data_IF_575449497872
#
_entry.id   IF_575449497872
#
_cell.length_a   1.000
_cell.length_b   1.000
_cell.length_c   1.000
_cell.angle_alpha   90.00
_cell.angle_beta   90.00
_cell.angle_gamma   90.00
#
_symmetry.space_group_name_H-M   'P 1'
#
loop_
_entity.id
_entity.type
_entity.pdbx_description
1 polymer ?
#
# COMPACT_ATOMS: atom_id res chain seq x y z
N UNK A 1 1.88 19.43 85.78
CA UNK A 1 1.17 18.80 85.57
C UNK A 1 1.30 17.86 83.96
N UNK A 2 1.86 16.96 83.64
CA UNK A 2 1.80 15.77 83.25
C UNK A 2 2.30 15.44 81.68
N UNK A 3 3.93 15.21 81.95
CA UNK A 3 4.03 15.13 80.06
C UNK A 3 3.89 13.43 79.81
N UNK A 4 3.72 13.34 78.24
CA UNK A 4 3.47 12.41 77.39
C UNK A 4 4.40 11.80 76.88
N UNK A 5 5.31 10.86 77.23
CA UNK A 5 6.12 10.48 76.30
C UNK A 5 6.24 9.85 74.69
N UNK A 6 6.52 10.33 73.74
CA UNK A 6 6.66 10.13 72.42
C UNK A 6 7.52 8.90 72.34
N UNK A 7 6.99 7.61 71.96
CA UNK A 7 8.00 6.56 71.34
C UNK A 7 7.79 6.23 69.83
N UNK A 8 8.62 6.71 69.16
CA UNK A 8 8.51 6.29 67.62
C UNK A 8 9.98 4.76 67.91
N UNK A 9 10.23 4.07 67.48
CA UNK A 9 10.06 3.33 67.12
C UNK A 9 10.92 2.93 65.11
N UNK A 10 11.94 3.31 65.43
CA UNK A 10 12.42 3.22 64.12
C UNK A 10 12.32 1.56 63.42
N UNK A 11 11.64 1.31 62.55
CA UNK A 11 11.54 0.29 61.74
C UNK A 11 13.10 0.39 60.49
N UNK A 12 13.70 -0.10 60.09
CA UNK A 12 14.48 -0.66 59.53
C UNK A 12 13.84 -0.98 58.32
N UNK A 13 13.99 -0.32 56.83
CA UNK A 13 13.67 -0.81 55.67
C UNK A 13 14.95 -1.71 55.28
N UNK A 14 14.98 -2.75 55.66
CA UNK A 14 16.01 -3.78 54.86
C UNK A 14 15.05 -4.34 53.82
N UNK A 15 15.31 -4.62 52.46
CA UNK A 15 15.79 -4.96 51.70
C UNK A 15 14.32 -4.96 50.16
N UNK A 16 14.49 -4.12 49.19
CA UNK A 16 14.16 -4.00 48.02
C UNK A 16 14.95 -3.89 47.17
N UNK A 17 15.54 -5.21 46.74
CA UNK A 17 16.34 -5.45 45.74
C UNK A 17 15.68 -5.39 44.38
N UNK A 18 15.81 -4.21 43.53
CA UNK A 18 14.81 -4.09 42.27
C UNK A 18 15.43 -4.66 41.17
N UNK A 19 14.18 -5.83 41.09
CA UNK A 19 14.60 -6.22 39.80
C UNK A 19 14.43 -5.57 38.55
N UNK A 20 15.63 -5.14 38.14
CA UNK A 20 15.71 -4.58 35.96
C UNK A 20 15.45 -5.99 35.76
N UNK A 21 14.22 -5.92 35.11
CA UNK A 21 14.10 -6.98 33.82
C UNK A 21 14.69 -5.83 32.84
N UNK A 22 15.63 -6.63 32.66
CA UNK A 22 16.33 -6.28 30.91
C UNK A 22 15.28 -6.68 30.36
N UNK A 23 15.12 -5.26 29.25
CA UNK A 23 14.02 -5.97 27.89
C UNK A 23 14.58 -7.28 27.49
N UNK A 24 13.96 -8.16 27.24
CA UNK A 24 14.26 -9.48 26.20
C UNK A 24 14.63 -8.76 24.79
N UNK A 25 15.87 -8.65 24.59
CA UNK A 25 16.13 -8.98 23.34
C UNK A 25 15.89 -9.88 22.48
N UNK A 26 14.52 -9.19 21.96
CA UNK A 26 14.44 -10.23 21.12
C UNK A 26 14.77 -10.46 19.38
N UNK A 27 15.32 -11.47 19.13
CA UNK A 27 16.21 -11.67 18.32
C UNK A 27 15.80 -11.11 16.92
N UNK A 28 16.20 -10.55 16.34
CA UNK A 28 15.66 -9.51 15.11
C UNK A 28 15.20 -10.90 14.15
N UNK A 29 13.85 -10.78 13.56
CA UNK A 29 13.76 -12.02 12.73
C UNK A 29 14.15 -11.82 11.57
N UNK A 30 14.42 -12.69 10.61
CA UNK A 30 14.04 -12.45 8.93
C UNK A 30 12.77 -11.26 8.30
N UNK A 31 12.90 -10.79 6.95
CA UNK A 31 12.17 -10.45 6.40
C UNK A 31 12.24 -10.78 5.28
N UNK A 32 11.25 -11.17 4.62
CA UNK A 32 11.14 -11.41 3.30
C UNK A 32 10.24 -10.54 2.43
N UNK A 33 11.07 -10.00 1.39
CA UNK A 33 10.17 -9.31 0.41
C UNK A 33 9.67 -9.96 -0.70
N UNK A 34 8.46 -9.51 -0.94
CA UNK A 34 7.32 -10.10 -2.22
C UNK A 34 7.96 -9.16 -3.11
N UNK A 35 8.94 -9.40 -4.31
CA UNK A 35 8.68 -8.16 -5.33
C UNK A 35 7.91 -8.85 -6.69
N UNK A 36 6.98 -7.97 -7.16
CA UNK A 36 6.49 -8.47 -8.77
C UNK A 36 7.13 -7.15 -9.47
N UNK A 37 7.76 -8.08 -11.05
CA UNK A 37 7.96 -7.37 -12.06
C UNK A 37 7.85 -7.67 -13.13
N UNK A 38 8.08 -6.98 -14.11
CA UNK A 38 7.88 -6.75 -15.43
C UNK A 38 8.43 -8.42 -16.26
N UNK A 39 8.96 -9.35 -15.17
CA UNK A 39 9.10 -10.25 -16.06
C UNK A 39 9.45 -11.60 -14.90
N UNK A 40 8.30 -11.63 -14.11
CA UNK A 40 8.33 -12.54 -13.16
C UNK A 40 8.38 -12.58 -11.35
N UNK A 41 8.60 -13.17 -10.61
CA UNK A 41 8.39 -12.13 -9.55
C UNK A 41 9.72 -12.97 -8.59
N UNK A 42 10.15 -12.53 -7.56
CA UNK A 42 11.71 -12.87 -6.66
C UNK A 42 11.11 -12.36 -5.28
N UNK A 43 11.75 -13.66 -4.30
CA UNK A 43 11.84 -13.37 -3.30
C UNK A 43 12.88 -12.91 -2.70
N UNK A 44 13.39 -12.12 -1.86
CA UNK A 44 14.42 -11.38 -1.28
C UNK A 44 14.11 -11.97 0.39
N UNK A 45 15.24 -12.42 0.61
CA UNK A 45 15.35 -12.87 2.22
C UNK A 45 16.54 -12.28 2.82
N UNK A 46 16.12 -11.58 3.59
CA UNK A 46 16.95 -10.82 4.88
C UNK A 46 17.89 -12.13 5.64
N UNK A 47 18.91 -11.75 6.80
CA UNK A 47 19.46 -12.25 7.73
C UNK A 47 18.61 -11.61 9.23
N UNK A 48 18.65 -11.66 10.12
CA UNK A 48 17.40 -11.36 11.37
C UNK A 48 18.33 -9.80 11.47
N UNK A 49 19.29 -9.31 11.09
CA UNK A 49 19.94 -7.86 10.97
C UNK A 49 19.60 -7.27 9.91
N UNK A 50 18.94 -7.76 8.81
CA UNK A 50 19.05 -7.21 7.59
C UNK A 50 19.72 -6.08 6.61
N UNK A 51 20.82 -7.35 6.76
CA UNK A 51 22.11 -6.71 6.26
C UNK A 51 22.64 -7.45 4.89
N UNK A 52 22.30 -8.51 5.19
CA UNK A 52 22.62 -9.48 4.52
C UNK A 52 21.18 -9.90 3.55
N UNK A 53 21.52 -10.19 2.60
CA UNK A 53 19.85 -10.36 1.11
C UNK A 53 20.36 -11.64 0.46
N UNK A 54 19.28 -12.61 0.40
CA UNK A 54 19.36 -13.53 -0.69
C UNK A 54 18.04 -13.66 -1.48
N UNK A 55 18.67 -13.19 -2.86
CA UNK A 55 17.40 -13.24 -3.86
C UNK A 55 16.87 -14.35 -4.50
N UNK A 56 15.95 -14.98 -4.66
CA UNK A 56 14.91 -16.30 -4.92
C UNK A 56 13.79 -16.01 -6.07
N UNK A 57 14.30 -16.76 -7.18
CA UNK A 57 13.20 -16.99 -8.63
C UNK A 57 14.23 -16.74 -10.01
N UNK A 58 13.85 -16.01 -10.76
CA UNK A 58 12.29 -15.44 -11.21
C UNK A 58 11.14 -16.74 -10.94
N UNK A 59 10.01 -16.83 -10.34
CA UNK A 59 9.09 -17.56 -10.32
C UNK A 59 8.32 -16.51 -11.64
N UNK A 60 7.25 -17.35 -11.60
CA UNK A 60 6.78 -17.06 -13.27
C UNK A 60 6.92 -16.47 -14.22
N UNK A 61 8.56 -17.40 -14.86
CA UNK A 61 9.00 -16.07 -15.79
C UNK A 61 8.44 -15.87 -16.89
N UNK A 62 8.74 -14.65 -17.80
CA UNK A 62 8.10 -14.08 -18.31
C UNK A 62 6.58 -13.41 -18.62
N UNK A 63 5.78 -13.77 -17.20
CA UNK A 63 5.16 -12.98 -17.01
C UNK A 63 4.66 -11.82 -16.02
N UNK A 64 4.05 -10.58 -16.53
CA UNK A 64 4.10 -9.74 -15.67
C UNK A 64 3.46 -9.82 -14.26
N UNK A 65 4.18 -9.38 -13.53
CA UNK A 65 3.37 -9.68 -11.56
C UNK A 65 3.14 -8.44 -11.53
N UNK A 66 1.91 -7.73 -11.69
CA UNK A 66 1.97 -6.42 -10.78
C UNK A 66 1.74 -6.34 -9.07
N UNK A 67 1.02 -7.71 -8.23
CA UNK A 67 1.02 -7.47 -7.26
C UNK A 67 1.39 -9.49 -6.45
N UNK A 68 1.90 -9.31 -5.36
CA UNK A 68 2.24 -10.31 -5.14
C UNK A 68 2.29 -9.84 -3.26
N UNK A 69 0.98 -10.87 -2.68
CA UNK A 69 0.86 -10.63 -1.18
C UNK A 69 0.54 -12.29 -0.38
N UNK A 70 1.27 -12.12 0.73
CA UNK A 70 1.05 -13.03 1.84
C UNK A 70 0.13 -12.49 2.39
N UNK A 71 -1.23 -13.65 2.84
CA UNK A 71 -1.85 -13.67 3.74
C UNK A 71 -1.31 -13.34 5.50
N UNK A 72 -2.00 -12.14 5.97
CA UNK A 72 -1.22 -11.79 7.04
C UNK A 72 -1.93 -12.80 8.55
N UNK A 73 -3.12 -13.44 8.39
CA UNK A 73 -3.67 -14.14 8.89
C UNK A 73 -3.55 -15.48 9.41
N UNK A 74 -2.98 -16.31 8.08
CA UNK A 74 -2.22 -17.59 8.36
C UNK A 74 -0.44 -17.34 8.43
N UNK A 75 0.13 -16.30 7.91
CA UNK A 75 0.95 -16.18 7.03
C UNK A 75 1.68 -17.30 6.35
N UNK A 76 1.55 -17.70 5.34
CA UNK A 76 1.77 -18.90 4.27
C UNK A 76 0.99 -18.77 2.97
N UNK A 77 -0.52 -18.54 3.18
CA UNK A 77 -1.19 -18.10 2.05
C UNK A 77 -0.64 -16.96 1.07
N UNK A 78 -0.26 -17.50 0.24
CA UNK A 78 0.26 -16.38 -0.82
C UNK A 78 -0.65 -16.44 -1.88
N UNK A 79 -0.97 -15.08 -2.75
CA UNK A 79 -1.36 -14.72 -3.90
C UNK A 79 -0.71 -13.58 -4.97
N UNK A 80 -1.01 -14.12 -6.09
CA UNK A 80 0.08 -13.62 -7.13
C UNK A 80 -0.81 -13.36 -8.45
N UNK A 81 -0.81 -11.77 -8.68
CA UNK A 81 -1.33 -11.53 -9.73
C UNK A 81 -0.51 -11.01 -10.63
N UNK A 82 -1.05 -12.31 -11.51
CA UNK A 82 -0.06 -12.32 -13.39
C UNK A 82 -0.90 -12.38 -14.35
N UNK A 83 0.13 -11.79 -15.33
CA UNK A 83 -0.61 -11.41 -17.18
C UNK A 83 0.83 -12.35 -17.73
N UNK A 84 0.15 -13.35 -18.23
CA UNK A 84 0.85 -13.69 -19.69
C UNK A 84 0.63 -12.85 -20.83
N UNK A 85 1.48 -13.05 -21.69
CA UNK A 85 1.05 -11.67 -22.94
C UNK A 85 0.21 -12.28 -24.16
N UNK A 86 -0.25 -13.68 -24.40
CA UNK A 86 -1.42 -13.68 -24.79
C UNK A 86 -2.44 -14.65 -24.37
N UNK A 87 -1.93 -15.54 -22.99
CA UNK A 87 -3.02 -16.36 -21.90
C UNK A 87 -3.66 -15.15 -21.38
N UNK A 88 -3.79 -13.40 -21.60
CA UNK A 88 -4.39 -12.71 -20.56
C UNK A 88 -4.46 -12.57 -19.03
N UNK A 89 -4.75 -12.24 -17.84
CA UNK A 89 -4.30 -11.83 -16.55
C UNK A 89 -5.00 -13.21 -16.12
N UNK A 90 -4.17 -13.84 -14.85
CA UNK A 90 -5.17 -14.55 -14.11
C UNK A 90 -4.19 -14.76 -12.45
N UNK A 91 -5.03 -15.20 -11.97
CA UNK A 91 -4.32 -15.56 -10.23
C UNK A 91 -3.54 -16.89 -10.03
N UNK A 92 -2.54 -16.98 -9.34
CA UNK A 92 -1.81 -18.15 -8.64
C UNK A 92 -1.66 -18.19 -7.25
N UNK A 93 -2.43 -18.94 -6.51
CA UNK A 93 -2.48 -19.25 -5.11
C UNK A 93 -1.09 -20.83 -4.99
N UNK A 94 -0.82 -20.01 -3.75
CA UNK A 94 0.36 -20.73 -3.16
C UNK A 94 -0.61 -21.10 -1.46
N UNK A 95 -0.23 -22.19 -1.17
CA UNK A 95 -0.63 -22.52 0.54
C UNK A 95 0.60 -22.75 1.33
N UNK A 96 1.75 -23.01 0.80
CA UNK A 96 2.58 -23.65 1.38
C UNK A 96 4.28 -22.51 1.43
N UNK A 97 3.86 -21.08 1.58
CA UNK A 97 4.83 -20.04 1.12
C UNK A 97 5.91 -20.53 -0.09
N UNK A 98 4.57 -20.37 -1.15
CA UNK A 98 5.62 -20.25 -1.99
C UNK A 98 6.18 -21.34 -2.88
N UNK A 99 6.10 -22.69 -2.42
CA UNK A 99 6.83 -23.52 -3.11
C UNK A 99 6.04 -24.45 -3.74
N UNK A 100 4.93 -24.56 -3.85
CA UNK A 100 4.16 -24.82 -4.93
C UNK A 100 2.85 -24.04 -5.19
N UNK A 101 2.15 -23.91 -6.83
CA UNK A 101 1.72 -22.89 -6.90
C UNK A 101 0.51 -23.54 -7.85
N UNK A 102 -1.00 -22.71 -7.44
CA UNK A 102 -2.05 -23.31 -8.58
C UNK A 102 -2.83 -22.34 -8.74
N UNK A 103 -3.12 -22.32 -10.50
CA UNK A 103 -3.70 -21.33 -10.87
C UNK A 103 -5.71 -21.39 -10.35
N UNK A 104 -5.64 -19.80 -10.38
CA UNK A 104 -7.42 -19.49 -9.77
C UNK A 104 -8.15 -20.54 -10.60
N UNK A 105 -9.12 -21.74 -10.68
CA UNK A 105 -10.03 -22.04 -11.29
C UNK A 105 -11.12 -21.21 -11.95
N UNK A 106 -10.98 -19.94 -11.40
CA UNK A 106 -12.04 -18.89 -12.06
C UNK A 106 -11.76 -17.41 -11.55
N UNK A 107 -11.03 -16.59 -12.61
CA UNK A 107 -10.14 -15.36 -12.22
C UNK A 107 -11.06 -14.12 -12.22
N UNK A 108 -10.68 -13.42 -12.07
CA UNK A 108 -11.79 -11.90 -11.85
C UNK A 108 -12.06 -12.14 -13.47
N UNK A 109 -12.88 -11.55 -14.04
CA UNK A 109 -13.88 -11.44 -15.44
C UNK A 109 -14.97 -10.90 -15.17
N UNK A 110 -15.12 -10.14 -16.44
CA UNK A 110 -16.65 -9.07 -16.56
C UNK A 110 -17.69 -10.19 -17.04
N UNK A 111 -18.88 -10.11 -16.41
CA UNK A 111 -19.51 -10.82 -17.37
C UNK A 111 -19.73 -10.39 -18.76
N UNK A 112 -20.08 -11.85 -19.75
CA UNK A 112 -20.11 -11.43 -21.48
C UNK A 112 -21.01 -10.71 -21.60
N UNK A 113 -21.06 -9.86 -22.31
CA UNK A 113 -21.70 -9.02 -23.41
C UNK A 113 -22.40 -9.50 -23.81
N UNK A 114 -23.97 -9.41 -24.01
CA UNK A 114 -25.08 -9.21 -25.14
C UNK A 114 -24.44 -9.47 -26.65
N UNK A 115 -25.40 -10.56 -27.60
CA UNK A 115 -24.32 -10.41 -28.98
C UNK A 115 -25.08 -9.19 -29.57
N UNK A 116 -23.81 -8.79 -29.85
CA UNK A 116 -23.43 -7.69 -30.72
C UNK A 116 -23.36 -6.59 -30.06
N UNK A 117 -22.66 -6.36 -28.40
CA UNK A 117 -22.44 -5.49 -27.35
C UNK A 117 -21.20 -5.44 -27.34
N UNK A 118 -19.73 -4.38 -27.57
CA UNK A 118 -18.71 -4.30 -26.92
C UNK A 118 -18.61 -4.69 -25.50
N UNK A 119 -17.85 -5.91 -25.27
CA UNK A 119 -17.70 -6.59 -23.77
C UNK A 119 -16.79 -5.65 -23.26
N UNK A 120 -16.81 -5.63 -21.82
CA UNK A 120 -15.34 -5.75 -21.18
C UNK A 120 -14.59 -6.83 -20.91
N UNK A 121 -12.99 -6.71 -20.88
CA UNK A 121 -12.51 -7.51 -20.58
C UNK A 121 -11.31 -7.39 -19.71
N UNK A 122 -11.09 -7.87 -18.30
CA UNK A 122 -9.94 -7.65 -17.26
C UNK A 122 -8.79 -7.81 -18.20
N UNK A 123 -7.93 -6.30 -18.32
CA UNK A 123 -6.64 -6.13 -18.66
C UNK A 123 -5.44 -6.90 -18.00
N UNK A 124 -5.36 -6.35 -16.62
CA UNK A 124 -4.95 -6.98 -15.36
C UNK A 124 -5.33 -7.55 -14.08
N UNK A 125 -5.20 -7.67 -13.38
CA UNK A 125 -5.56 -7.69 -11.91
C UNK A 125 -4.25 -6.63 -11.43
N UNK A 126 -4.52 -5.79 -10.66
CA UNK A 126 -3.72 -4.94 -10.43
C UNK A 126 -3.27 -4.36 -8.88
N UNK A 127 -4.43 -5.08 -8.02
CA UNK A 127 -3.94 -4.39 -6.27
C UNK A 127 -4.68 -6.10 -5.93
N UNK A 128 -4.38 -6.67 -4.73
CA UNK A 128 -4.53 -7.78 -4.21
C UNK A 128 -4.49 -7.31 -2.63
N UNK A 129 -5.67 -7.40 -1.96
CA UNK A 129 -6.15 -7.85 -0.66
C UNK A 129 -6.42 -8.29 0.00
N UNK A 130 -6.35 -9.02 1.07
CA UNK A 130 -6.67 -10.13 2.42
C UNK A 130 -7.84 -9.48 2.45
N UNK A 131 -9.20 -10.27 3.16
CA UNK A 131 -10.38 -9.36 3.60
C UNK A 131 -9.98 -9.41 5.21
N UNK A 132 -11.01 -9.21 5.94
CA UNK A 132 -10.94 -8.88 7.15
C UNK A 132 -10.89 -10.07 8.41
N UNK A 133 -10.04 -9.67 9.32
CA UNK A 133 -9.35 -10.50 10.00
C UNK A 133 -9.86 -12.00 10.31
N UNK A 134 -11.35 -11.57 10.77
CA UNK A 134 -12.77 -12.91 11.07
C UNK A 134 -12.88 -13.57 9.83
N UNK A 135 -12.71 -12.93 8.72
CA UNK A 135 -13.03 -13.74 7.42
C UNK A 135 -12.03 -14.63 6.62
N UNK A 136 -11.76 -15.64 7.00
CA UNK A 136 -10.81 -16.70 6.52
C UNK A 136 -11.16 -16.98 5.04
N UNK A 137 -10.27 -17.17 4.19
CA UNK A 137 -10.33 -17.28 3.00
C UNK A 137 -10.79 -15.91 1.74
N UNK A 138 -11.73 -15.00 2.70
CA UNK A 138 -11.55 -13.99 1.75
C UNK A 138 -10.67 -12.92 1.21
N UNK A 139 -10.90 -12.84 0.23
CA UNK A 139 -9.92 -11.79 -0.68
C UNK A 139 -10.77 -10.83 -1.54
N UNK A 140 -9.77 -9.79 -1.57
CA UNK A 140 -10.79 -8.70 -2.66
C UNK A 140 -9.55 -8.78 -3.68
N UNK A 141 -9.87 -8.46 -5.67
CA UNK A 141 -8.79 -7.55 -6.29
C UNK A 141 -9.64 -6.64 -6.97
N UNK A 142 -8.77 -5.65 -7.20
CA UNK A 142 -8.91 -4.81 -7.78
C UNK A 142 -8.66 -4.75 -9.41
N UNK A 143 -8.88 -3.91 -10.47
CA UNK A 143 -8.44 -4.56 -12.09
C UNK A 143 -8.56 -2.91 -12.90
N UNK A 144 -7.35 -3.54 -14.16
CA UNK A 144 -7.95 -2.82 -14.99
C UNK A 144 -8.48 -3.17 -15.96
N UNK A 145 -9.75 -3.11 -16.81
CA UNK A 145 -10.15 -1.56 -16.43
C UNK A 145 -10.68 -1.54 -14.92
N UNK A 146 -11.13 -0.59 -14.19
CA UNK A 146 -11.50 -0.66 -13.21
C UNK A 146 -12.42 -1.35 -12.33
N UNK A 147 -12.47 -2.50 -11.75
CA UNK A 147 -13.56 -3.34 -11.23
C UNK A 147 -13.25 -3.32 -10.30
N UNK A 148 -14.30 -4.12 -8.78
CA UNK A 148 -13.75 -4.71 -7.57
C UNK A 148 -14.16 -5.98 -7.80
N UNK A 149 -13.54 -7.21 -7.33
CA UNK A 149 -13.80 -8.66 -7.38
C UNK A 149 -13.60 -9.21 -5.75
N UNK A 150 -14.30 -10.25 -5.41
CA UNK A 150 -14.12 -10.81 -4.23
C UNK A 150 -14.03 -12.60 -4.23
N UNK A 151 -13.28 -12.88 -3.52
CA UNK A 151 -13.07 -14.39 -3.17
C UNK A 151 -13.29 -14.60 -2.13
N UNK A 152 -14.33 -16.10 -1.59
CA UNK A 152 -14.21 -16.44 -0.02
C UNK A 152 -13.73 -17.89 0.13
N UNK A 153 -12.85 -18.02 -0.93
CA UNK A 153 -12.31 -19.74 -1.53
C UNK A 153 -10.55 -19.53 -1.47
N UNK A 154 -10.12 -18.37 -0.65
CA UNK A 154 -8.50 -18.78 -0.74
C UNK A 154 -7.99 -18.22 -2.31
N UNK A 155 -8.73 -17.48 -2.76
CA UNK A 155 -8.31 -16.55 -4.43
C UNK A 155 -8.46 -17.90 -5.61
N UNK A 156 -9.29 -19.08 -5.59
CA UNK A 156 -9.61 -19.47 -6.30
C UNK A 156 -10.76 -19.39 -7.47
N UNK A 157 -12.06 -19.33 -6.69
CA UNK A 157 -13.02 -18.68 -7.79
C UNK A 157 -13.04 -16.98 -6.91
N UNK A 158 -13.44 -15.80 -8.14
CA UNK A 158 -13.62 -14.84 -7.77
C UNK A 158 -15.03 -14.29 -8.40
N UNK A 159 -15.28 -13.84 -7.62
CA UNK A 159 -16.84 -13.12 -8.20
C UNK A 159 -16.80 -11.34 -8.34
N UNK A 160 -17.71 -10.88 -9.16
CA UNK A 160 -17.33 -9.23 -9.16
C UNK A 160 -18.26 -8.63 -8.03
N UNK A 161 -17.94 -7.81 -7.12
CA UNK A 161 -18.50 -7.06 -6.42
C UNK A 161 -20.06 -5.85 -7.11
N UNK A 162 -21.40 -6.51 -7.13
CA UNK A 162 -22.59 -5.97 -7.93
C UNK A 162 -22.79 -4.38 -7.22
N UNK A 163 -22.65 -4.07 -6.33
CA UNK A 163 -22.79 -2.84 -5.37
C UNK A 163 -21.71 -1.83 -6.19
N UNK A 164 -20.63 -2.23 -6.96
CA UNK A 164 -19.68 -1.28 -7.76
C UNK A 164 -19.68 -1.29 -8.89
N UNK A 165 -19.51 -3.37 -9.02
CA UNK A 165 -19.41 -3.08 -10.77
C UNK A 165 -20.23 -2.58 -11.80
N UNK A 166 -21.33 -3.43 -11.07
CA UNK A 166 -23.04 -2.95 -11.93
C UNK A 166 -23.99 -1.30 -11.19
N UNK A 167 -23.06 -0.59 -10.41
CA UNK A 167 -23.50 0.73 -10.26
C UNK A 167 -24.07 1.43 -11.18
N UNK A 168 -25.19 1.74 -11.49
CA UNK A 168 -25.98 2.98 -12.60
C UNK A 168 -24.40 3.87 -12.88
N UNK A 169 -23.50 4.07 -11.85
CA UNK A 169 -22.74 5.35 -11.89
C UNK A 169 -21.59 5.07 -12.49
N UNK A 170 -21.01 3.37 -12.35
CA UNK A 170 -19.78 3.26 -12.66
C UNK A 170 -19.23 3.70 -13.50
N UNK A 171 -20.35 3.85 -15.03
CA UNK A 171 -19.21 4.33 -16.11
C UNK A 171 -18.63 6.21 -15.61
N UNK A 172 -19.42 7.36 -15.29
CA UNK A 172 -19.28 8.10 -14.71
C UNK A 172 -18.07 7.91 -13.74
N UNK A 173 -18.13 7.21 -12.75
CA UNK A 173 -16.88 6.93 -11.44
C UNK A 173 -15.67 6.07 -11.96
N UNK A 174 -15.43 5.50 -13.04
CA UNK A 174 -14.35 5.05 -13.92
C UNK A 174 -13.87 5.76 -14.69
N UNK A 175 -14.55 6.71 -15.07
CA UNK A 175 -13.87 8.01 -16.39
C UNK A 175 -14.01 6.15 -17.67
N UNK A 176 -15.06 5.43 -17.74
CA UNK A 176 -15.02 4.64 -19.15
C UNK A 176 -15.72 5.54 -20.02
N UNK A 177 -16.42 6.84 -19.95
CA UNK A 177 -16.56 7.19 -21.42
C UNK A 177 -15.51 8.49 -21.25
N UNK A 178 -14.74 8.56 -20.92
CA UNK A 178 -13.13 9.42 -21.40
C UNK A 178 -11.75 8.74 -21.44
N UNK A 179 -11.32 9.26 -21.85
CA UNK A 179 -9.33 9.08 -22.55
C UNK A 179 -9.10 9.19 -20.69
N UNK A 180 -8.77 7.81 -20.32
CA UNK A 180 -8.56 7.40 -19.17
C UNK A 180 -6.88 8.12 -19.17
N UNK A 181 -5.70 7.71 -17.90
CA UNK A 181 -4.54 7.77 -17.70
C UNK A 181 -3.77 6.93 -18.89
N UNK A 182 -2.84 7.62 -19.03
CA UNK A 182 -1.94 6.60 -19.43
C UNK A 182 -1.53 5.59 -19.04
N UNK A 183 -2.06 4.32 -19.52
CA UNK A 183 -1.40 2.80 -18.59
C UNK A 183 -2.77 2.72 -18.41
N UNK A 184 -4.32 3.12 -18.40
CA UNK A 184 -5.59 2.57 -18.44
C UNK A 184 -5.93 3.03 -16.76
N UNK A 185 -7.44 3.61 -16.57
CA UNK A 185 -7.92 3.59 -15.27
C UNK A 185 -7.11 1.97 -14.56
N UNK A 186 -7.32 2.18 -12.95
CA UNK A 186 -7.00 0.84 -12.36
C UNK A 186 -7.97 1.18 -11.00
N UNK A 187 -8.61 0.29 -10.36
CA UNK A 187 -9.00 0.11 -9.26
C UNK A 187 -8.17 -0.87 -7.99
N UNK A 188 -7.32 0.10 -7.10
CA UNK A 188 -6.38 0.00 -6.84
C UNK A 188 -6.63 0.42 -5.33
N UNK A 189 -5.62 0.06 -3.93
CA UNK A 189 -5.46 1.04 -2.45
C UNK A 189 -7.24 0.40 -1.96
N UNK A 190 -6.99 -1.07 -1.80
CA UNK A 190 -8.36 -1.78 -1.42
C UNK A 190 -8.04 -1.74 0.21
N UNK A 191 -8.71 -1.00 1.02
CA UNK A 191 -8.69 -1.22 2.48
C UNK A 191 -9.83 -1.70 3.32
N UNK A 192 -9.79 -2.60 3.85
CA UNK A 192 -10.58 -3.34 5.00
C UNK A 192 -10.53 -2.63 6.43
N UNK A 193 -11.79 -1.72 6.95
CA UNK A 193 -11.73 -1.34 8.51
C UNK A 193 -11.52 -2.78 9.30
N UNK A 194 -9.84 -2.83 10.01
CA UNK A 194 -9.74 -3.96 11.11
C UNK A 194 -10.57 -3.63 12.11
N UNK A 195 -11.59 -2.73 11.89
CA UNK A 195 -12.68 -2.97 13.23
C UNK A 195 -14.29 -3.59 12.81
N UNK A 196 -14.51 -3.16 11.26
CA UNK A 196 -15.44 -3.57 10.80
C UNK A 196 -15.12 -4.01 9.42
N UNK A 197 -15.47 -5.49 9.06
CA UNK A 197 -15.17 -6.23 8.14
C UNK A 197 -16.10 -5.53 6.64
N UNK A 198 -17.09 -5.01 7.32
CA UNK A 198 -18.08 -4.65 5.75
C UNK A 198 -18.00 -2.78 5.83
N UNK A 199 -16.74 -2.40 6.71
CA UNK A 199 -16.45 -0.74 6.19
C UNK A 199 -15.03 -1.16 4.97
N UNK A 200 -15.68 -0.44 4.07
CA UNK A 200 -14.12 -0.68 2.69
C UNK A 200 -13.69 0.86 2.20
N UNK A 201 -12.91 0.92 1.66
CA UNK A 201 -12.20 2.35 1.12
C UNK A 201 -11.82 1.05 -0.21
N UNK A 202 -12.05 2.06 -1.35
CA UNK A 202 -11.34 1.77 -2.38
C UNK A 202 -10.61 3.43 -3.33
N UNK A 203 -9.54 2.92 -3.62
CA UNK A 203 -8.85 4.23 -4.88
C UNK A 203 -9.17 3.83 -6.17
N UNK A 204 -9.64 4.45 -7.27
CA UNK A 204 -9.47 4.38 -8.57
C UNK A 204 -8.38 5.40 -9.14
N UNK A 205 -7.54 5.42 -10.02
CA UNK A 205 -7.01 6.66 -10.45
C UNK A 205 -8.30 6.75 -11.69
N UNK A 206 -8.14 8.39 -12.08
CA UNK A 206 -9.15 9.05 -12.50
C UNK A 206 -10.65 8.62 -12.36
N UNK A 207 -10.69 8.16 -11.52
CA UNK A 207 -12.12 7.94 -10.66
C UNK A 207 -12.21 8.47 -9.04
N UNK A 208 -11.59 8.64 -8.47
CA UNK A 208 -11.74 8.74 -6.68
C UNK A 208 -11.01 8.00 -5.68
N UNK A 209 -11.59 8.23 -4.79
CA UNK A 209 -11.50 7.82 -3.43
C UNK A 209 -13.18 7.42 -3.03
N UNK A 210 -13.63 5.92 -2.80
CA UNK A 210 -14.76 5.44 -2.81
C UNK A 210 -14.64 4.31 -1.05
N UNK A 211 -16.07 5.00 -0.52
CA UNK A 211 -16.10 4.47 0.89
C UNK A 211 -17.56 3.48 0.70
N UNK A 212 -17.86 2.46 1.62
CA UNK A 212 -19.01 1.56 1.46
C UNK A 212 -18.63 1.19 2.66
N UNK A 213 -20.15 1.08 3.68
CA UNK A 213 -20.39 0.94 5.17
C UNK A 213 -21.16 -0.78 5.12
N UNK A 214 -21.24 -1.39 4.00
CA UNK A 214 -21.82 -2.85 3.86
C UNK A 214 -21.88 -3.88 3.03
N UNK A 215 -20.38 -3.89 3.23
CA UNK A 215 -19.77 -4.60 2.37
C UNK A 215 -19.48 -5.06 0.91
N UNK A 216 -19.41 -3.66 0.44
CA UNK A 216 -19.77 -3.53 -1.03
C UNK A 216 -20.74 -3.41 -1.92
N UNK A 217 -22.28 -3.81 -1.36
CA UNK A 217 -23.38 -3.56 -1.21
C UNK A 217 -23.86 -2.35 -2.20
N UNK A 218 -23.33 -0.59 -1.29
CA UNK A 218 -23.26 -0.12 -1.98
C UNK A 218 -22.59 1.14 -1.43
N UNK A 219 -22.36 2.16 -2.66
CA UNK A 219 -20.66 3.01 -2.53
C UNK A 219 -20.87 4.47 -2.71
N UNK A 220 -20.16 5.16 -2.04
CA UNK A 220 -20.34 6.67 -2.66
C UNK A 220 -19.11 7.09 -2.37
N UNK A 221 -18.48 8.19 -3.21
CA UNK A 221 -17.94 8.90 -3.43
C UNK A 221 -17.10 10.08 -1.91
N UNK A 222 -15.59 9.74 -2.12
CA UNK A 222 -15.27 10.61 -0.72
C UNK A 222 -13.65 11.35 -0.92
N UNK A 223 -14.33 12.50 -1.94
CA UNK A 223 -13.33 13.30 -2.66
C UNK A 223 -13.15 14.55 -2.15
N UNK A 224 -14.08 14.81 -1.04
CA UNK A 224 -14.17 15.99 -0.76
C UNK A 224 -13.12 16.96 -0.34
N UNK A 225 -13.00 17.92 -0.54
CA UNK A 225 -11.71 18.60 -0.10
C UNK A 225 -10.56 18.42 -1.04
N UNK A 226 -10.16 17.53 -1.58
CA UNK A 226 -9.62 16.99 -2.79
C UNK A 226 -9.49 18.05 -3.98
N UNK A 227 -8.02 18.36 -4.21
CA UNK A 227 -7.67 19.53 -5.19
C UNK A 227 -8.46 17.85 -6.82
N UNK A 228 -8.43 19.12 -7.45
CA UNK A 228 -8.62 18.19 -9.04
C UNK A 228 -8.44 19.38 -10.36
N UNK A 229 -7.29 19.93 -10.01
CA UNK A 229 -6.76 20.99 -11.11
C UNK A 229 -6.96 20.79 -12.45
N UNK A 230 -6.79 19.55 -12.59
CA UNK A 230 -7.17 18.97 -14.05
C UNK A 230 -8.87 18.54 -14.57
N UNK A 231 -9.56 18.77 -13.58
CA UNK A 231 -10.75 18.67 -14.22
C UNK A 231 -11.10 19.95 -14.32
N UNK A 232 -12.62 20.03 -15.56
CA UNK A 232 -13.39 21.35 -15.30
C UNK A 232 -14.48 21.75 -14.14
N UNK A 233 -14.82 20.86 -13.28
CA UNK A 233 -14.99 21.00 -11.94
C UNK A 233 -14.08 20.51 -10.86
N UNK A 234 -13.81 21.75 -10.34
CA UNK A 234 -12.65 21.65 -9.38
C UNK A 234 -12.83 20.93 -8.09
N UNK A 235 -14.33 21.03 -7.37
CA UNK A 235 -14.65 20.20 -6.62
C UNK A 235 -15.48 19.22 -6.87
N UNK A 236 -15.56 18.47 -7.45
CA UNK A 236 -15.86 17.49 -8.56
C UNK A 236 -16.09 16.31 -7.64
N UNK A 237 -17.00 15.48 -7.43
CA UNK A 237 -17.43 14.69 -6.45
C UNK A 237 -16.81 13.61 -6.97
N UNK A 238 -16.13 13.06 -8.04
CA UNK A 238 -15.64 12.00 -8.65
C UNK A 238 -14.37 12.53 -9.94
N UNK A 239 -13.77 11.63 -10.29
CA UNK A 239 -13.31 11.52 -11.49
C UNK A 239 -11.76 11.74 -10.84
N UNK A 240 -11.36 12.16 -9.37
CA UNK A 240 -10.68 12.45 -8.63
C UNK A 240 -9.13 11.00 -9.09
N UNK A 241 -7.57 12.07 -9.52
CA UNK A 241 -6.73 10.59 -9.35
C UNK A 241 -5.83 10.68 -8.20
N UNK A 242 -6.50 9.27 -7.23
CA UNK A 242 -5.80 8.94 -6.52
C UNK A 242 -5.00 8.04 -6.66
N UNK A 243 -3.54 7.83 -6.13
CA UNK A 243 -2.62 6.89 -6.77
C UNK A 243 -2.29 6.45 -5.80
N UNK A 244 -2.56 6.63 -4.52
CA UNK A 244 -2.46 5.40 -3.31
C UNK A 244 -3.43 5.86 -2.23
N UNK A 245 -4.54 4.69 -1.36
CA UNK A 245 -5.32 5.41 -0.46
C UNK A 245 -4.72 4.45 0.35
N UNK A 246 -5.07 4.95 2.11
CA UNK A 246 -4.00 3.80 3.33
C UNK A 246 -5.02 4.08 4.28
N UNK A 247 -5.80 3.16 4.91
CA UNK A 247 -6.51 3.13 6.35
C UNK A 247 -5.09 3.09 7.32
N UNK A 248 -5.05 3.69 8.50
CA UNK A 248 -4.35 3.38 9.42
C UNK A 248 -4.74 2.14 10.27
N UNK A 249 -3.87 0.89 10.70
CA UNK A 249 -4.42 -0.28 11.20
C UNK A 249 -4.81 0.20 12.84
N UNK A 250 -3.82 1.21 13.30
CA UNK A 250 -4.47 0.87 14.95
C UNK A 250 -5.44 2.85 14.87
N UNK A 251 -5.83 3.15 13.87
CA UNK A 251 -6.41 4.08 14.32
C UNK A 251 -7.33 4.07 13.07
N UNK A 252 -8.24 3.48 12.13
CA UNK A 252 -8.99 3.41 11.62
C UNK A 252 -9.89 4.41 11.04
N UNK A 253 -10.46 5.03 11.69
CA UNK A 253 -10.57 6.86 11.35
C UNK A 253 -9.96 7.57 11.05
N UNK A 254 -8.34 7.78 10.95
CA UNK A 254 -7.35 8.31 9.98
C UNK A 254 -7.26 7.42 8.63
N UNK A 255 -7.67 7.90 7.58
CA UNK A 255 -6.87 7.23 6.43
C UNK A 255 -6.20 8.75 5.82
N UNK A 256 -5.28 8.05 4.81
CA UNK A 256 -4.10 8.62 4.01
C UNK A 256 -4.61 9.09 2.77
N UNK A 257 -4.17 9.44 1.70
CA UNK A 257 -4.41 9.35 0.58
C UNK A 257 -3.29 10.58 -0.36
N UNK A 258 -2.79 9.71 -1.23
CA UNK A 258 -1.76 10.17 -1.94
C UNK A 258 -2.62 10.16 -3.66
N UNK A 259 -2.18 11.84 -4.03
CA UNK A 259 -3.38 11.97 -5.12
C UNK A 259 -3.01 12.98 -6.00
N UNK A 260 -2.97 13.02 -7.23
CA UNK A 260 -2.39 13.49 -8.43
C UNK A 260 -2.24 15.25 -7.66
N UNK A 261 -3.00 15.38 -7.38
CA UNK A 261 -3.11 17.04 -7.03
C UNK A 261 -2.81 17.30 -5.40
N UNK A 262 -1.85 16.36 -5.15
CA UNK A 262 -1.17 16.22 -3.59
C UNK A 262 -1.01 15.31 -2.13
N UNK A 263 -1.06 15.58 -1.34
CA UNK A 263 -1.29 14.93 -0.28
C UNK A 263 -2.34 14.87 0.80
N UNK A 264 -2.83 13.97 0.90
CA UNK A 264 -4.05 14.46 1.96
C UNK A 264 -4.13 13.60 3.17
N UNK A 265 -5.05 14.27 4.47
CA UNK A 265 -5.75 13.28 5.65
C UNK A 265 -6.91 13.77 5.97
N UNK A 266 -7.40 12.72 6.00
CA UNK A 266 -8.97 12.43 6.56
C UNK A 266 -9.20 12.01 8.07
N UNK A 267 -9.68 12.71 8.84
CA UNK A 267 -9.96 12.44 9.85
C UNK A 267 -11.47 12.01 10.47
N UNK A 268 -11.98 10.99 10.09
CA UNK A 268 -12.83 10.44 10.55
C UNK A 268 -13.53 11.25 12.06
N UNK A 269 -14.85 11.21 12.64
CA UNK A 269 -16.24 11.00 11.21
C UNK A 269 -16.19 12.43 10.72
N UNK A 270 -15.31 13.33 9.77
CA UNK A 270 -15.04 13.99 9.06
C UNK A 270 -15.27 13.25 8.15
N UNK A 271 -15.54 14.56 7.05
CA UNK A 271 -15.80 13.87 5.38
C UNK A 271 -14.98 14.83 3.99
N UNK A 272 -13.94 16.07 4.88
CA UNK A 272 -13.57 16.68 4.06
C UNK A 272 -12.08 16.62 4.29
N UNK A 273 -11.13 16.01 3.27
CA UNK A 273 -9.83 15.91 2.95
C UNK A 273 -8.85 17.24 3.43
N UNK A 274 -8.40 16.99 4.34
CA UNK A 274 -7.10 18.18 4.07
C UNK A 274 -6.04 17.74 3.67
N UNK A 275 -5.52 19.16 2.85
CA UNK A 275 -4.12 18.89 2.16
C UNK A 275 -2.82 18.94 3.28
N UNK A 276 -1.95 17.87 3.43
CA UNK A 276 -1.38 18.15 4.09
C UNK A 276 0.76 18.14 3.47
N UNK A 277 0.01 17.61 2.19
CA UNK A 277 1.45 18.21 1.47
C UNK A 277 1.57 19.42 0.98
N UNK A 278 1.26 20.47 1.46
CA UNK A 278 1.37 21.96 1.34
C UNK A 278 2.64 22.29 1.89
N UNK A 279 2.77 21.50 3.20
CA UNK A 279 4.00 21.57 4.35
C UNK A 279 5.27 20.93 3.93
N UNK A 280 5.39 20.21 2.07
CA UNK A 280 6.27 19.68 1.49
C UNK A 280 6.75 20.90 1.33
N UNK A 281 8.51 20.52 0.42
CA UNK A 281 9.54 21.79 -0.10
C UNK A 281 8.80 21.66 -0.96
N UNK A 282 8.28 23.44 -1.68
CA UNK A 282 8.15 23.98 -2.94
C UNK A 282 8.80 23.23 -4.22
N UNK A 283 10.07 23.33 -4.35
CA UNK A 283 10.58 22.93 -5.42
C UNK A 283 10.37 21.13 -5.58
N UNK A 284 10.32 20.69 -4.79
CA UNK A 284 9.35 19.13 -4.58
C UNK A 284 8.61 18.42 -5.06
N UNK A 285 7.37 19.87 -4.48
CA UNK A 285 6.25 19.05 -4.36
C UNK A 285 5.94 18.32 -3.61
N UNK A 286 4.15 17.74 -3.84
CA UNK A 286 3.42 16.78 -3.29
C UNK A 286 2.76 15.42 -4.15
N UNK A 287 3.36 15.46 -4.99
CA UNK A 287 2.97 14.37 -5.71
C UNK A 287 4.09 13.18 -5.91
N UNK A 288 3.07 12.51 -5.92
CA UNK A 288 4.09 10.98 -5.94
C UNK A 288 2.99 9.96 -6.04
N UNK A 289 3.43 8.20 -6.08
CA UNK A 289 2.97 7.16 -6.15
C UNK A 289 2.57 6.26 -4.88
N UNK A 290 3.94 6.45 -4.15
CA UNK A 290 3.72 5.38 -2.77
C UNK A 290 3.55 6.59 -1.73
N UNK A 291 2.59 5.79 -0.93
CA UNK A 291 2.48 6.18 0.70
C UNK A 291 2.54 5.05 1.38
N UNK A 292 3.48 4.95 2.74
CA UNK A 292 3.17 4.10 3.86
C UNK A 292 3.20 4.55 4.92
N UNK A 293 2.24 3.89 6.01
CA UNK A 293 2.41 4.24 6.87
C UNK A 293 2.74 3.43 8.37
N UNK A 294 3.25 3.93 9.43
CA UNK A 294 3.99 3.46 10.48
C UNK A 294 2.80 2.44 11.00
N UNK A 295 3.03 1.74 11.33
CA UNK A 295 1.95 0.67 11.85
C UNK A 295 1.57 0.40 12.66
N UNK A 296 2.38 1.20 13.71
CA UNK A 296 1.69 1.13 15.38
C UNK A 296 1.82 2.80 15.82
N UNK A 297 2.00 4.02 14.50
CA UNK A 297 2.04 5.86 15.16
C UNK A 297 1.38 6.14 13.87
N UNK A 298 0.23 6.31 14.35
CA UNK A 298 -0.53 7.46 13.29
C UNK A 298 -0.42 8.53 12.73
N UNK A 299 0.49 9.30 13.20
CA UNK A 299 1.00 10.25 12.89
C UNK A 299 3.09 10.59 11.89
N UNK A 300 2.95 9.07 11.88
CA UNK A 300 4.46 8.30 10.94
C UNK A 300 4.09 8.31 9.70
N UNK A 301 4.65 8.81 8.69
CA UNK A 301 3.91 8.29 7.55
C UNK A 301 5.08 8.51 6.53
N UNK A 302 5.30 7.61 5.66
CA UNK A 302 6.84 8.26 4.18
C UNK A 302 5.81 8.12 3.26
N UNK A 303 6.36 9.28 2.51
CA UNK A 303 6.08 9.00 1.00
C UNK A 303 7.35 9.47 -0.06
N UNK A 304 7.54 8.65 -1.23
CA UNK A 304 8.48 9.29 -2.90
C UNK A 304 7.97 9.92 -3.66
N UNK A 305 8.40 11.38 -3.19
CA UNK A 305 8.10 12.21 -4.16
C UNK A 305 8.54 12.00 -5.84
N UNK A 306 7.46 12.50 -7.09
CA UNK A 306 8.11 12.47 -8.26
C UNK A 306 7.98 13.38 -8.75
N UNK A 307 8.59 14.06 -9.85
CA UNK A 307 8.45 15.50 -10.49
C UNK A 307 7.14 15.48 -11.21
N UNK A 308 6.79 16.79 -10.92
CA UNK A 308 5.35 17.02 -11.44
C UNK A 308 5.66 17.66 -12.21
N UNK A 309 6.60 18.73 -12.63
CA UNK A 309 6.68 19.68 -13.32
C UNK A 309 5.97 19.98 -14.75
N UNK A 310 5.88 18.82 -15.27
CA UNK A 310 5.78 18.46 -16.33
C UNK A 310 4.49 17.25 -16.54
N UNK A 311 4.00 17.04 -17.37
CA UNK A 311 2.86 15.58 -17.25
C UNK A 311 3.35 14.54 -17.58
N UNK A 312 4.66 14.43 -18.03
CA UNK A 312 5.26 12.97 -18.28
C UNK A 312 6.34 12.56 -17.59
N UNK A 313 7.44 13.19 -17.26
CA UNK A 313 8.66 13.06 -16.29
C UNK A 313 8.68 11.41 -15.63
N UNK A 314 7.63 12.18 -14.25
CA UNK A 314 7.06 10.99 -13.27
C UNK A 314 8.42 10.30 -12.66
N UNK A 315 9.68 11.05 -12.55
CA UNK A 315 10.91 10.26 -12.14
C UNK A 315 11.24 11.44 -10.71
N UNK A 316 12.24 10.80 -10.14
CA UNK A 316 12.72 11.44 -8.97
C UNK A 316 13.19 12.85 -9.18
N UNK A 317 12.85 13.83 -8.22
CA UNK A 317 13.02 15.46 -8.57
C UNK A 317 14.83 15.66 -9.32
N UNK A 318 14.56 15.87 -10.18
CA UNK A 318 15.99 16.76 -10.36
C UNK A 318 17.04 15.28 -10.67
N UNK A 319 16.49 13.85 -10.53
CA UNK A 319 17.19 13.15 -10.64
C UNK A 319 17.83 12.63 -8.93
N UNK A 320 17.73 13.58 -7.93
CA UNK A 320 17.82 13.17 -6.42
C UNK A 320 16.74 12.40 -5.73
N UNK A 321 16.67 11.10 -6.25
CA UNK A 321 15.66 10.39 -5.22
C UNK A 321 15.67 10.74 -3.69
N UNK A 322 14.84 10.68 -2.82
CA UNK A 322 14.53 11.03 -1.37
C UNK A 322 13.23 10.30 -1.19
N UNK A 323 13.03 9.74 0.04
CA UNK A 323 11.87 9.89 0.59
C UNK A 323 11.46 11.13 1.77
N UNK A 324 10.49 10.86 2.12
CA UNK A 324 10.04 12.52 2.78
C UNK A 324 9.32 11.46 4.42
N UNK A 325 9.72 11.95 5.13
CA UNK A 325 8.76 11.39 6.88
C UNK A 325 8.42 12.32 7.17
N UNK A 326 7.21 12.17 7.44
CA UNK A 326 6.24 13.07 8.43
C UNK A 326 6.10 12.09 9.87
N UNK A 327 6.32 13.15 10.99
CA UNK A 327 6.18 12.14 12.03
C UNK A 327 4.73 13.22 13.12
N UNK A 328 4.05 13.68 12.41
CA UNK A 328 3.20 14.45 13.07
C UNK A 328 1.61 14.92 11.94
N UNK A 329 1.84 13.59 11.50
CA UNK A 329 0.44 13.73 10.44
C UNK A 329 0.75 14.09 9.41
N UNK A 330 1.42 14.98 8.71
CA UNK A 330 1.71 15.52 7.62
C UNK A 330 1.96 16.79 7.86
N UNK A 331 2.27 17.37 9.14
CA UNK A 331 2.54 18.99 9.23
C UNK A 331 4.00 19.71 9.14
N UNK A 332 4.95 18.40 9.28
CA UNK A 332 5.93 18.58 8.96
C UNK A 332 6.80 17.52 7.93
N UNK A 333 7.89 17.60 6.85
CA UNK A 333 8.53 17.09 6.12
C UNK A 333 9.85 16.83 6.40
N UNK A 334 10.70 15.81 6.75
CA UNK A 334 12.06 15.91 6.78
C UNK A 334 12.50 14.48 5.48
N UNK A 335 13.50 15.20 4.51
CA UNK A 335 14.09 15.02 3.41
C UNK A 335 15.02 13.31 4.15
N UNK A 336 15.04 12.39 3.46
CA UNK A 336 15.12 10.82 3.74
C UNK A 336 16.06 9.91 2.61
N UNK A 337 17.67 11.06 1.83
CA UNK A 337 18.38 10.29 1.24
C UNK A 337 19.46 9.91 1.29
N UNK A 338 20.11 9.88 2.36
CA UNK A 338 21.26 9.47 3.04
C UNK A 338 21.75 8.04 2.58
N UNK A 339 22.17 7.78 1.37
CA UNK A 339 22.87 6.42 0.65
C UNK A 339 22.24 6.39 -0.51
N UNK A 340 21.23 7.18 -0.86
CA UNK A 340 20.28 6.94 -2.23
C UNK A 340 21.80 7.72 -3.02
N UNK A 341 21.52 7.89 -4.27
CA UNK A 341 22.18 8.40 -5.67
C UNK A 341 22.06 10.21 -5.02
N UNK A 342 22.98 10.62 -5.61
CA UNK A 342 23.29 12.08 -5.16
C UNK A 342 22.69 12.86 -6.44
N UNK A 343 22.50 12.03 -7.28
CA UNK A 343 22.71 12.71 -8.90
C UNK A 343 22.44 11.31 -9.76
N UNK A 344 21.55 11.71 -10.95
CA UNK A 344 21.57 10.68 -11.93
C UNK A 344 20.62 9.64 -11.47
N UNK A 345 19.79 9.57 -10.52
CA UNK A 345 18.39 8.73 -10.26
C UNK A 345 16.92 8.79 -10.92
N UNK A 346 17.22 8.84 -12.37
CA UNK A 346 15.94 9.28 -13.09
C UNK A 346 15.21 7.65 -12.97
N UNK A 347 14.06 7.49 -11.91
CA UNK A 347 13.31 6.35 -11.25
C UNK A 347 12.44 6.83 -10.86
N UNK A 348 11.54 6.35 -10.85
CA UNK A 348 10.12 6.25 -10.21
C UNK A 348 9.77 5.02 -9.38
N UNK A 349 9.45 5.24 -8.24
CA UNK A 349 8.83 4.41 -7.09
C UNK A 349 7.28 3.98 -7.56
N UNK A 350 6.79 2.81 -7.98
CA UNK A 350 5.38 2.99 -8.46
C UNK A 350 4.57 2.53 -6.51
N UNK A 351 2.74 2.93 -7.01
CA UNK A 351 2.27 2.95 -6.24
C UNK A 351 2.19 1.74 -5.09
N UNK A 352 2.44 0.36 -5.22
CA UNK A 352 2.84 -0.77 -4.37
C UNK A 352 4.38 -1.09 -4.35
N UNK A 353 5.11 -0.23 -4.87
CA UNK A 353 6.83 -0.71 -4.65
C UNK A 353 7.36 0.06 -3.71
N UNK A 354 6.58 0.58 -2.48
CA UNK A 354 7.19 0.67 -1.02
C UNK A 354 6.06 0.57 -0.19
N UNK A 355 7.17 -0.49 0.67
CA UNK A 355 6.34 -1.24 2.36
C UNK A 355 7.32 -0.60 3.10
N UNK A 356 6.66 -1.09 4.34
CA UNK A 356 7.13 -1.07 5.86
C UNK A 356 7.18 -2.72 6.31
N UNK A 357 8.29 -3.04 7.40
CA UNK A 357 7.98 -4.10 7.63
C UNK A 357 7.12 -3.98 9.53
N UNK A 358 7.38 -4.83 10.08
CA UNK A 358 7.24 -4.97 11.43
C UNK A 358 7.77 -4.68 12.40
N UNK A 359 9.40 -4.81 12.22
CA UNK A 359 10.62 -4.61 12.84
C UNK A 359 10.35 -3.40 14.00
N UNK A 360 11.61 -3.36 14.96
CA UNK A 360 12.04 -2.20 15.96
C UNK A 360 13.45 -2.27 15.75
N UNK A 361 13.71 -1.34 15.02
CA UNK A 361 13.53 0.10 14.35
C UNK A 361 12.83 -0.48 12.88
N UNK A 362 11.41 0.12 12.35
CA UNK A 362 11.17 -0.46 11.52
C UNK A 362 11.33 -0.23 9.93
N UNK A 363 11.99 -1.49 9.33
CA UNK A 363 12.63 -1.77 8.01
C UNK A 363 11.79 -0.87 7.16
N UNK A 364 12.14 -0.33 6.01
CA UNK A 364 11.41 0.50 4.74
C UNK A 364 12.08 -0.14 3.55
N UNK A 365 11.54 -0.53 2.50
CA UNK A 365 11.47 -1.28 0.98
C UNK A 365 11.11 -0.24 0.20
N UNK A 366 11.65 0.05 -0.93
CA UNK A 366 11.40 0.08 -2.16
C UNK A 366 12.09 -0.70 -3.32
N UNK A 367 11.20 -0.49 -4.09
CA UNK A 367 11.74 -1.15 -5.87
C UNK A 367 11.44 0.42 -6.78
N UNK A 368 12.10 -0.01 -7.88
CA UNK A 368 12.57 1.25 -8.96
C UNK A 368 12.01 0.69 -10.17
N UNK A 369 11.77 1.50 -11.32
CA UNK A 369 11.13 1.57 -12.43
C UNK A 369 13.14 0.71 -13.22
N UNK A 370 13.82 1.10 -12.54
CA UNK A 370 15.20 0.60 -13.50
C UNK A 370 15.80 -0.72 -12.78
N UNK A 371 15.04 -1.29 -12.26
CA UNK A 371 15.31 -2.74 -11.60
C UNK A 371 16.42 -2.56 -10.31
N UNK A 372 15.78 -1.52 -9.38
CA UNK A 372 16.90 -1.80 -8.11
C UNK A 372 15.87 -1.99 -7.05
N UNK A 373 16.21 -2.70 -5.81
CA UNK A 373 15.78 -2.38 -4.83
C UNK A 373 16.36 -2.21 -3.43
N UNK A 374 15.99 -1.02 -2.99
CA UNK A 374 16.25 -0.33 -1.38
C UNK A 374 15.75 -0.71 -0.25
N UNK A 375 17.08 -0.85 0.34
CA UNK A 375 16.40 -1.30 1.86
C UNK A 375 16.90 -0.04 2.64
N UNK A 376 15.85 0.22 3.96
CA UNK A 376 16.37 1.01 5.13
C UNK A 376 15.86 -0.13 6.28
N UNK A 377 17.27 -0.47 7.23
CA UNK A 377 16.91 -1.01 8.45
C UNK A 377 16.52 -0.08 9.81
N UNK A 378 16.52 1.61 9.70
CA UNK A 378 15.95 2.09 10.55
C UNK A 378 15.42 3.63 9.81
N UNK A 379 14.21 2.97 9.67
CA UNK A 379 12.94 4.05 8.90
C UNK A 379 13.64 5.36 8.51
N UNK A 380 14.40 4.73 7.24
CA UNK A 380 14.83 5.87 6.06
C UNK A 380 16.31 6.55 6.29
N UNK A 381 16.56 6.31 7.74
CA UNK A 381 17.65 7.04 7.76
C UNK A 381 18.68 7.06 7.45
N UNK A 382 19.00 5.97 6.69
CA UNK A 382 20.29 5.26 5.78
C UNK A 382 19.92 4.40 4.76
N UNK A 383 19.88 4.61 3.37
CA UNK A 383 19.40 3.79 2.29
C UNK A 383 20.81 2.52 1.77
N UNK A 384 20.14 1.38 1.49
CA UNK A 384 21.51 0.63 0.79
C UNK A 384 20.91 -0.02 -0.19
N UNK A 385 21.49 -0.12 -1.67
CA UNK A 385 20.67 -1.00 -2.82
C UNK A 385 20.84 -2.60 -2.37
N UNK A 386 20.17 -3.29 -2.12
CA UNK A 386 19.88 -4.67 -2.02
C UNK A 386 19.98 -5.96 -3.17
N UNK A 387 19.40 -5.27 -3.87
CA UNK A 387 19.52 -5.65 -5.55
C UNK A 387 19.77 -4.90 -6.47
N UNK A 388 20.04 -5.54 -8.02
CA UNK A 388 20.33 -4.73 -8.96
C UNK A 388 19.84 -5.36 -10.44
N UNK A 389 19.62 -4.71 -11.53
CA UNK A 389 19.62 -5.17 -13.03
C UNK A 389 17.94 -6.15 -12.78
N UNK A 390 17.34 -6.22 -12.04
CA UNK A 390 15.70 -6.59 -11.58
C UNK A 390 15.19 -6.07 -12.72
N UNK A 391 14.15 -6.81 -13.38
CA UNK A 391 13.23 -6.33 -14.61
C UNK A 391 12.67 -5.11 -14.15
N UNK A 392 12.14 -3.88 -14.42
CA UNK A 392 11.20 -3.18 -13.79
C UNK A 392 10.00 -3.90 -13.13
N UNK A 393 10.56 -2.88 -11.41
CA UNK A 393 9.23 -3.61 -10.26
C UNK A 393 8.38 -2.76 -10.23
N UNK A 394 6.93 -3.54 -10.12
CA UNK A 394 6.03 -3.09 -9.72
C UNK A 394 5.31 -3.01 -8.51
N UNK A 395 5.73 -4.13 -7.47
CA UNK A 395 5.32 -4.26 -6.13
C UNK A 395 6.77 -4.64 -5.44
N UNK A 396 6.56 -4.17 -3.95
CA UNK A 396 7.63 -4.91 -3.19
C UNK A 396 6.15 -4.70 -1.54
N UNK A 397 6.06 -6.26 -1.12
CA UNK A 397 5.55 -5.98 -0.04
C UNK A 397 6.73 -6.81 1.00
N UNK A 398 6.35 -6.80 2.52
CA UNK A 398 7.10 -7.40 3.35
C UNK A 398 6.20 -8.32 4.23
N UNK A 399 7.09 -9.71 3.88
CA UNK A 399 6.00 -10.45 4.64
C UNK A 399 7.06 -11.69 6.24
#
# INVERSE_FOLDING_TARGET
>A
MIAVADNSRERRLDGLKGWTTMPTRHSPKPVTLLVGTRKGAFFMKSDGARRKWALAGPHFLGHIVNHLVLDPRDRRTLLCAARAGHLGPTLFCSTDSGRNWKEAARPPAFPKAAPGEKGLAVDHVFWLAPGHESEKGVWYAGTSPPALFRSEDGGMHWDGVAGFNANPMYRAWTGADHEGPPGGATLHSINIDPSDAKHLYIGISAGGAFESTDAGATWRPLNRGCAADFLPVKDAEYGHDVHCLRLHPMLPERVYQQNHCGLYRLDRPGETWTRIGNAMPKKIGDIGFPLVLHPRDPDRLWVFPMDGSTVWPRVSPGGRPAAYLSVNGGRNWRRLDKGLPAKHGWFTVKRQAMCADASEPLGLYFGTTSGEIWASANEGARWTCIARHLPEIYSVEAA
#
